data_IF_153898068368
#
_entry.id   IF_153898068368
#
_cell.length_a   1.000
_cell.length_b   1.000
_cell.length_c   1.000
_cell.angle_alpha   90.00
_cell.angle_beta   90.00
_cell.angle_gamma   90.00
#
_symmetry.space_group_name_H-M   'P 1'
#
loop_
_entity.id
_entity.type
_entity.pdbx_description
1 polymer ?
#
# COMPACT_ATOMS: atom_id res chain seq x y z
N UNK A 1 -9.59 -4.40 21.98
CA UNK A 1 -9.02 -3.20 20.64
C UNK A 1 -9.68 -2.56 20.08
N UNK A 2 -9.14 -1.20 20.05
CA UNK A 2 -9.60 -0.51 19.12
C UNK A 2 -8.77 0.25 17.99
N UNK A 3 -9.43 1.21 17.13
CA UNK A 3 -8.63 1.21 15.57
C UNK A 3 -7.49 1.36 15.79
N UNK A 4 -7.08 2.11 16.66
CA UNK A 4 -5.65 2.98 16.94
C UNK A 4 -4.54 1.48 16.94
N UNK A 5 -5.28 0.85 17.83
CA UNK A 5 -4.17 -0.43 18.35
C UNK A 5 -3.99 -1.29 16.72
N UNK A 6 -5.31 -1.30 16.35
CA UNK A 6 -5.17 -2.32 15.51
C UNK A 6 -4.06 -1.67 14.80
N UNK A 7 -4.11 -0.69 14.14
CA UNK A 7 -3.16 0.32 12.97
C UNK A 7 -1.85 -0.12 13.14
N UNK A 8 -1.79 -0.10 14.56
CA UNK A 8 0.19 -0.03 15.52
C UNK A 8 0.49 -1.32 14.92
N UNK A 9 -0.28 -2.50 15.48
CA UNK A 9 -0.06 -4.11 14.99
C UNK A 9 -0.14 -4.75 13.45
N UNK A 10 -0.50 -3.26 12.43
CA UNK A 10 -0.11 -3.49 11.07
C UNK A 10 0.45 -3.03 10.58
N UNK A 11 0.95 -1.88 11.85
CA UNK A 11 2.24 -1.16 11.09
C UNK A 11 3.42 -1.92 10.23
N UNK A 12 4.22 -2.96 10.59
CA UNK A 12 5.00 -3.53 9.19
C UNK A 12 4.51 -4.00 8.41
N UNK A 13 3.22 -4.31 8.48
CA UNK A 13 2.17 -4.60 7.23
C UNK A 13 1.96 -3.57 6.46
N UNK A 14 2.19 -2.66 6.37
CA UNK A 14 1.72 -1.09 5.40
C UNK A 14 2.61 -0.99 4.66
N UNK A 15 2.73 -1.35 3.17
CA UNK A 15 3.66 -1.32 2.23
C UNK A 15 3.13 -0.21 1.16
N UNK A 16 4.03 0.72 1.02
CA UNK A 16 3.61 2.07 0.34
C UNK A 16 4.31 2.37 -0.93
N UNK A 17 3.73 2.62 -2.05
CA UNK A 17 4.32 3.01 -3.56
C UNK A 17 4.02 4.50 -3.31
N UNK A 18 4.94 5.29 -4.16
CA UNK A 18 5.44 6.86 -4.80
C UNK A 18 3.87 6.47 -5.89
N UNK A 19 3.34 7.56 -5.76
CA UNK A 19 2.57 8.60 -6.98
C UNK A 19 3.14 8.38 -8.49
N UNK A 20 5.00 8.36 -8.69
CA UNK A 20 5.27 8.68 -9.80
C UNK A 20 6.19 7.01 -10.26
N UNK A 21 5.76 6.20 -9.10
CA UNK A 21 5.80 5.10 -9.47
C UNK A 21 4.99 4.11 -10.83
N UNK A 22 5.67 2.87 -11.30
CA UNK A 22 4.92 2.11 -12.07
C UNK A 22 3.86 1.43 -11.97
N UNK A 23 2.10 1.15 -12.55
CA UNK A 23 1.69 -0.33 -12.55
C UNK A 23 2.59 -1.18 -12.22
N UNK A 24 3.70 -1.77 -12.97
CA UNK A 24 4.44 -2.79 -12.99
C UNK A 24 5.46 -3.25 -11.35
N UNK A 25 5.75 -1.83 -10.91
CA UNK A 25 6.13 -1.52 -9.62
C UNK A 25 5.46 -2.16 -8.49
N UNK A 26 4.10 -1.42 -8.92
CA UNK A 26 2.92 -1.90 -7.95
C UNK A 26 2.36 -3.33 -7.33
N UNK A 27 2.46 -4.04 -9.04
CA UNK A 27 2.12 -5.13 -8.69
C UNK A 27 2.95 -6.13 -8.42
N UNK A 28 4.48 -5.43 -8.46
CA UNK A 28 5.46 -6.67 -8.00
C UNK A 28 5.90 -6.13 -6.39
N UNK A 29 5.31 -5.15 -5.91
CA UNK A 29 5.13 -4.88 -4.63
C UNK A 29 4.39 -5.92 -4.03
N UNK A 30 3.11 -5.71 -4.26
CA UNK A 30 2.04 -7.02 -3.53
C UNK A 30 2.33 -8.20 -3.80
N UNK A 31 2.98 -8.61 -5.30
CA UNK A 31 3.10 -9.93 -5.21
C UNK A 31 4.52 -10.56 -4.09
N UNK A 32 5.18 -9.69 -3.68
CA UNK A 32 6.56 -9.86 -3.05
C UNK A 32 6.10 -9.59 -1.58
N UNK A 33 5.07 -9.19 -1.09
CA UNK A 33 4.97 -9.22 0.49
C UNK A 33 3.15 -9.92 0.43
N UNK A 34 3.06 -10.48 -0.18
CA UNK A 34 1.62 -11.37 -0.28
C UNK A 34 0.63 -10.10 0.47
N UNK A 35 0.70 -9.01 -0.53
CA UNK A 35 -0.47 -7.91 0.00
C UNK A 35 -1.39 -7.57 -1.43
N UNK A 36 -2.38 -7.58 -0.90
CA UNK A 36 -3.61 -7.10 -2.20
C UNK A 36 -3.49 -5.34 -2.19
N UNK A 37 -3.06 -4.84 -1.70
CA UNK A 37 -3.72 -3.28 -1.68
C UNK A 37 -2.11 -2.18 -1.10
N UNK A 38 -2.06 -1.02 -1.72
CA UNK A 38 -0.97 -0.71 -1.54
C UNK A 38 -1.27 0.93 -1.26
N UNK A 39 -0.87 1.73 -0.21
CA UNK A 39 -0.89 2.94 -0.23
C UNK A 39 -0.23 3.72 -1.08
N UNK A 40 -1.02 5.03 -1.41
CA UNK A 40 0.05 5.63 -2.88
C UNK A 40 0.28 6.97 -1.69
N UNK A 41 1.54 7.41 -1.79
CA UNK A 41 2.13 8.06 -1.24
C UNK A 41 2.60 9.35 -2.65
N UNK A 42 2.69 10.62 -1.99
CA UNK A 42 2.97 11.81 -2.57
C UNK A 42 3.85 12.80 -1.70
N UNK A 43 4.49 13.58 -1.89
CA UNK A 43 5.37 14.24 -1.02
C UNK A 43 5.18 13.99 0.42
N UNK A 44 5.36 13.08 0.61
CA UNK A 44 5.46 12.50 2.00
C UNK A 44 3.75 12.63 2.74
N UNK A 45 3.30 12.16 2.35
CA UNK A 45 1.52 11.99 2.87
C UNK A 45 0.68 11.11 1.70
N UNK A 46 0.01 10.48 2.19
CA UNK A 46 -1.14 9.74 1.59
C UNK A 46 -2.23 9.90 0.80
N UNK A 47 -2.00 9.94 -0.45
CA UNK A 47 -2.84 10.74 -1.55
C UNK A 47 -4.16 9.32 -2.01
N UNK A 48 -4.31 8.38 -1.84
CA UNK A 48 -5.12 7.21 -1.97
C UNK A 48 -4.53 5.50 -1.97
N UNK A 49 -5.37 4.80 -2.24
CA UNK A 49 -4.54 3.20 -2.42
C UNK A 49 -5.33 2.67 -3.56
N UNK A 50 -4.47 1.84 -4.10
CA UNK A 50 -4.43 0.84 -5.29
C UNK A 50 -4.47 -0.26 -4.41
N UNK A 51 -5.13 -1.32 -5.74
CA UNK A 51 -5.95 -2.42 -5.08
C UNK A 51 -5.37 -3.51 -6.02
N UNK A 52 -5.05 -4.52 -6.38
CA UNK A 52 -4.89 -5.31 -7.26
C UNK A 52 -5.72 -5.74 -8.27
N UNK A 53 -7.34 -5.45 -7.70
CA UNK A 53 -8.23 -5.01 -8.82
C UNK A 53 -8.09 -4.11 -9.64
N UNK A 54 -7.90 -2.66 -9.19
CA UNK A 54 -7.27 -1.22 -10.61
C UNK A 54 -6.26 -2.36 -11.46
N UNK A 55 -5.55 -3.45 -11.13
CA UNK A 55 -4.36 -3.51 -11.96
C UNK A 55 -4.50 -4.53 -13.00
N UNK A 56 -5.80 -5.23 -12.30
CA UNK A 56 -6.14 -6.59 -13.83
C UNK A 56 -7.28 -5.87 -14.35
#
# INVERSE_FOLDING_TARGET
MNVRELLQSKKEAVITIDVEDTIGAAAHKMSANKIAALVVMKDGAPVGIISEKDIV
#
